data_IF_250117247359
#
_entry.id   IF_250117247359
#
_cell.length_a   1.000
_cell.length_b   1.000
_cell.length_c   1.000
_cell.angle_alpha   90.00
_cell.angle_beta   90.00
_cell.angle_gamma   90.00
#
_symmetry.space_group_name_H-M   'P 1'
#
loop_
_entity.id
_entity.type
_entity.pdbx_description
1 polymer ?
#
# COMPACT_ATOMS: atom_id res chain seq x y z
N UNK A 1 -42.05 2.38 -1.44
CA UNK A 1 -41.34 2.85 0.01
C UNK A 1 -40.32 1.71 0.48
N UNK A 2 -40.61 0.53 0.93
CA UNK A 2 -40.18 -0.55 1.54
C UNK A 2 -38.50 -0.82 0.76
N UNK A 3 -38.48 -1.01 -0.55
CA UNK A 3 -37.30 -1.41 -1.35
C UNK A 3 -36.68 -0.34 -1.34
N UNK A 4 -36.90 1.07 -1.39
CA UNK A 4 -36.04 2.32 -1.98
C UNK A 4 -35.27 2.49 0.15
N UNK A 5 -36.17 2.06 0.92
CA UNK A 5 -35.40 2.16 2.45
C UNK A 5 -34.38 0.75 2.88
N UNK A 6 -34.94 -0.08 1.78
CA UNK A 6 -34.01 -1.41 1.86
C UNK A 6 -32.54 -1.19 1.19
N UNK A 7 -32.74 -0.42 -0.01
CA UNK A 7 -31.32 -0.18 -1.07
C UNK A 7 -31.03 0.93 0.25
N UNK A 8 -31.57 1.62 0.70
CA UNK A 8 -30.72 3.16 1.72
C UNK A 8 -30.16 2.51 2.80
N UNK A 9 -30.35 1.33 3.61
CA UNK A 9 -29.71 0.50 4.15
C UNK A 9 -28.89 -0.36 3.67
N UNK A 10 -28.84 -1.21 2.50
CA UNK A 10 -28.04 -1.82 1.76
C UNK A 10 -26.93 -0.74 1.81
N UNK A 11 -26.88 0.33 1.16
CA UNK A 11 -25.95 1.20 1.05
C UNK A 11 -25.24 2.09 1.81
N UNK A 12 -25.92 2.08 3.06
CA UNK A 12 -25.50 2.60 4.39
C UNK A 12 -24.11 1.67 4.66
N UNK A 13 -24.19 0.48 4.33
CA UNK A 13 -23.44 -0.48 5.71
C UNK A 13 -21.88 -0.53 5.43
N UNK A 14 -21.32 -0.16 6.48
CA UNK A 14 -20.11 0.66 6.90
C UNK A 14 -18.65 -0.05 6.48
N UNK A 15 -19.09 -1.45 6.03
CA UNK A 15 -18.29 -2.44 5.57
C UNK A 15 -18.97 -3.30 4.54
N UNK A 16 -17.97 -3.63 3.42
CA UNK A 16 -18.24 -4.25 2.54
C UNK A 16 -16.90 -5.36 2.49
N UNK A 17 -17.22 -6.51 1.91
CA UNK A 17 -16.24 -7.59 1.81
C UNK A 17 -15.64 -7.19 0.70
N UNK A 18 -13.87 -7.12 1.23
CA UNK A 18 -13.61 -6.89 -0.12
C UNK A 18 -12.16 -7.61 -0.20
N UNK A 19 -12.16 -8.89 -0.88
CA UNK A 19 -10.57 -9.44 -0.74
C UNK A 19 -9.74 -8.83 -2.03
N UNK A 20 -8.16 -9.42 -1.88
CA UNK A 20 -8.05 -9.33 -3.38
C UNK A 20 -6.99 -10.40 -3.73
N UNK A 21 -7.34 -11.03 -4.99
CA UNK A 21 -6.28 -12.40 -5.03
C UNK A 21 -4.82 -11.85 -4.60
N UNK A 22 -4.13 -12.40 -4.21
CA UNK A 22 -3.07 -12.89 -3.87
C UNK A 22 -2.00 -13.66 -5.04
N UNK A 23 -0.83 -12.63 -6.02
CA UNK A 23 -0.74 -13.16 -6.92
C UNK A 23 0.84 -13.43 -7.03
N UNK A 24 1.76 -13.95 -7.60
CA UNK A 24 2.99 -14.14 -7.96
C UNK A 24 3.41 -13.56 -9.06
N UNK A 25 4.34 -12.82 -9.26
CA UNK A 25 5.11 -11.98 -10.22
C UNK A 25 5.78 -13.18 -11.21
N UNK A 26 5.58 -13.02 -12.39
CA UNK A 26 6.42 -14.26 -13.21
C UNK A 26 6.58 -13.88 -14.31
N UNK A 27 6.30 -12.18 -14.99
CA UNK A 27 6.82 -11.68 -16.07
C UNK A 27 7.88 -11.39 -16.31
N UNK A 28 8.02 -10.35 -15.14
CA UNK A 28 9.66 -9.27 -15.70
C UNK A 28 10.30 -9.55 -14.34
N UNK A 29 12.19 -9.43 -15.27
CA UNK A 29 13.16 -9.66 -14.26
C UNK A 29 13.31 -8.76 -13.27
N UNK A 30 13.63 -7.41 -14.62
CA UNK A 30 13.94 -6.31 -14.07
C UNK A 30 13.35 -5.40 -15.22
N UNK A 31 14.05 -3.93 -15.33
CA UNK A 31 13.58 -2.56 -16.06
C UNK A 31 14.35 -2.90 -17.39
N UNK A 32 14.04 -2.98 -18.43
CA UNK A 32 14.61 -3.06 -19.60
C UNK A 32 15.99 -1.92 -20.28
N UNK A 33 15.65 -0.80 -19.57
CA UNK A 33 16.82 0.59 -19.37
C UNK A 33 17.98 -0.02 -18.89
N UNK A 34 19.02 -0.05 -19.75
CA UNK A 34 20.50 -0.40 -19.91
C UNK A 34 21.15 1.02 -19.44
N UNK A 35 21.86 0.71 -18.03
CA UNK A 35 22.49 1.83 -16.98
C UNK A 35 24.17 1.87 -17.46
N UNK A 36 24.60 2.82 -17.39
CA UNK A 36 25.91 2.97 -18.13
C UNK A 36 26.35 3.02 -15.87
N UNK A 37 28.13 2.02 -15.84
CA UNK A 37 28.25 1.79 -14.68
C UNK A 37 28.17 3.09 -13.37
N UNK A 38 28.39 4.41 -13.78
CA UNK A 38 28.65 5.35 -13.13
C UNK A 38 27.62 6.13 -12.91
N UNK A 39 26.46 5.60 -13.52
CA UNK A 39 25.20 5.66 -12.90
C UNK A 39 24.78 6.22 -11.70
N UNK A 40 23.55 6.98 -11.11
CA UNK A 40 22.92 7.03 -9.56
C UNK A 40 22.57 5.87 -9.12
N UNK A 41 22.06 4.85 -10.23
CA UNK A 41 21.53 3.25 -9.18
C UNK A 41 23.12 1.92 -9.38
N UNK A 42 23.97 2.63 -9.42
CA UNK A 42 25.60 1.75 -9.92
C UNK A 42 25.35 0.47 -8.80
N UNK A 43 24.86 0.94 -7.66
CA UNK A 43 25.28 0.24 -6.22
C UNK A 43 23.81 -1.01 -6.42
N UNK A 44 23.39 -1.13 -7.42
CA UNK A 44 21.80 -2.17 -7.63
C UNK A 44 21.88 -2.63 -9.09
N UNK A 45 22.79 -2.28 -9.76
CA UNK A 45 22.81 -2.75 -11.59
C UNK A 45 22.74 -4.61 -11.15
N UNK A 46 22.41 -4.87 -12.21
CA UNK A 46 22.15 -6.14 -12.44
C UNK A 46 23.05 -6.44 -13.76
N UNK A 47 24.29 -7.54 -13.66
CA UNK A 47 25.09 -7.47 -14.97
C UNK A 47 24.07 -8.27 -15.69
N UNK A 48 24.49 -7.54 -17.11
CA UNK A 48 23.80 -8.09 -18.80
C UNK A 48 24.08 -8.97 -19.52
N UNK A 49 25.43 -10.03 -19.03
CA UNK A 49 25.53 -10.95 -19.22
C UNK A 49 26.38 -11.55 -18.02
N UNK A 50 26.66 -12.87 -17.83
CA UNK A 50 27.82 -13.66 -17.33
C UNK A 50 29.22 -13.22 -17.74
N UNK A 51 30.09 -13.00 -16.80
CA UNK A 51 31.34 -12.07 -16.89
C UNK A 51 31.27 -10.76 -17.72
N UNK A 52 30.33 -10.05 -17.24
CA UNK A 52 30.24 -8.27 -17.35
C UNK A 52 29.99 -7.91 -16.42
N UNK A 53 31.00 -7.43 -15.35
CA UNK A 53 30.89 -6.86 -14.49
C UNK A 53 30.12 -5.56 -14.33
N UNK A 54 29.11 -4.87 -13.47
CA UNK A 54 28.49 -3.55 -13.62
C UNK A 54 29.21 -2.73 -13.47
N UNK A 55 30.39 -2.69 -12.99
CA UNK A 55 31.51 -1.71 -12.30
C UNK A 55 32.41 -0.82 -13.54
N UNK A 56 32.50 -2.17 -14.55
CA UNK A 56 32.82 -1.80 -16.67
C UNK A 56 31.73 -1.64 -16.93
N UNK A 57 31.04 -2.28 -17.23
CA UNK A 57 30.02 -2.65 -18.17
C UNK A 57 28.59 -2.13 -18.31
N UNK A 58 28.04 -1.36 -16.63
CA UNK A 58 27.06 -0.95 -16.63
C UNK A 58 25.85 -2.45 -16.21
N UNK A 59 24.43 -2.11 -16.51
CA UNK A 59 23.96 -2.59 -16.07
C UNK A 59 22.29 -2.48 -15.93
N UNK A 60 21.43 -3.49 -15.51
CA UNK A 60 20.01 -3.20 -15.34
C UNK A 60 19.53 -3.05 -14.23
N UNK A 61 18.19 -2.21 -14.02
CA UNK A 61 18.09 -1.76 -12.68
C UNK A 61 16.69 -1.62 -12.39
N UNK A 62 15.97 -1.88 -11.16
CA UNK A 62 14.65 -2.21 -10.50
C UNK A 62 13.95 -3.84 -10.88
N UNK A 63 15.51 -5.10 -10.30
CA UNK A 63 15.11 -6.20 -9.87
C UNK A 63 13.38 -6.34 -8.91
N UNK A 64 12.58 -7.38 -10.12
CA UNK A 64 11.69 -7.51 -9.79
C UNK A 64 11.61 -9.11 -8.95
N UNK A 65 11.01 -8.52 -7.75
CA UNK A 65 10.72 -10.19 -6.67
C UNK A 65 9.59 -10.97 -7.33
N UNK A 66 9.57 -12.53 -7.06
CA UNK A 66 8.69 -12.74 -8.03
C UNK A 66 7.25 -13.00 -6.93
N UNK A 67 7.72 -13.42 -5.76
CA UNK A 67 7.19 -13.77 -3.94
C UNK A 67 8.07 -13.69 -3.36
N UNK A 68 7.84 -13.96 -1.79
CA UNK A 68 8.58 -12.94 -0.84
C UNK A 68 8.52 -14.64 0.28
N UNK A 69 9.34 -14.56 1.26
CA UNK A 69 9.65 -14.96 1.83
C UNK A 69 9.56 -14.38 3.60
N UNK A 70 8.99 -14.81 4.73
CA UNK A 70 9.08 -14.33 6.23
C UNK A 70 10.53 -15.18 6.63
N UNK A 71 11.47 -14.65 7.11
CA UNK A 71 13.03 -14.63 7.87
C UNK A 71 12.60 -14.59 9.23
N UNK A 72 13.19 -15.55 10.19
CA UNK A 72 13.53 -14.87 11.65
C UNK A 72 14.88 -14.24 11.41
N UNK A 73 15.39 -13.71 11.81
CA UNK A 73 17.28 -13.18 12.07
C UNK A 73 17.16 -13.38 13.44
N UNK A 74 18.59 -13.96 13.94
CA UNK A 74 18.68 -14.60 14.93
C UNK A 74 19.96 -13.62 15.78
N UNK A 75 19.93 -12.78 16.85
CA UNK A 75 21.22 -11.97 17.32
C UNK A 75 21.16 -11.94 18.06
N UNK A 76 22.42 -11.63 19.51
CA UNK A 76 22.73 -11.82 20.32
C UNK A 76 21.44 -11.74 21.29
N UNK A 77 21.04 -10.42 21.53
CA UNK A 77 19.75 -10.25 22.42
C UNK A 77 18.63 -9.87 21.76
N UNK A 78 18.41 -10.39 20.68
CA UNK A 78 16.95 -10.25 19.81
C UNK A 78 16.56 -10.90 18.69
N UNK A 79 15.54 -11.42 18.39
CA UNK A 79 15.14 -11.89 16.95
C UNK A 79 14.35 -10.70 15.84
N UNK A 80 14.99 -10.43 14.74
CA UNK A 80 14.15 -9.49 14.33
C UNK A 80 13.54 -10.66 13.02
N UNK A 81 11.92 -9.97 12.76
CA UNK A 81 11.19 -10.57 11.48
C UNK A 81 11.58 -9.98 10.37
N UNK A 82 11.63 -10.34 8.86
CA UNK A 82 11.52 -9.43 7.99
C UNK A 82 11.31 -10.64 6.87
N UNK A 83 10.55 -9.60 5.96
CA UNK A 83 10.01 -9.97 3.97
C UNK A 83 11.22 -9.59 3.47
N UNK A 84 11.64 -10.80 2.64
CA UNK A 84 12.67 -10.81 1.81
C UNK A 84 12.08 -11.09 0.30
N UNK A 85 12.41 -10.70 -0.59
CA UNK A 85 12.10 -10.89 -1.61
C UNK A 85 12.83 -12.08 -2.66
N UNK A 86 12.95 -12.62 -3.21
CA UNK A 86 12.96 -13.91 -4.47
C UNK A 86 12.91 -13.17 -5.62
N UNK A 87 13.74 -12.98 -6.41
CA UNK A 87 14.11 -12.28 -7.60
C UNK A 87 13.06 -12.97 -9.15
N UNK A 88 12.56 -12.50 -9.65
CA UNK A 88 11.84 -13.62 -10.59
C UNK A 88 13.42 -14.25 -11.15
N UNK A 89 14.42 -13.74 -11.71
CA UNK A 89 15.65 -14.07 -12.38
C UNK A 89 16.30 -15.25 -11.69
N UNK A 90 15.77 -15.95 -10.28
CA UNK A 90 15.96 -16.87 -9.52
C UNK A 90 14.92 -18.08 -9.51
N UNK A 91 13.92 -17.94 -10.02
CA UNK A 91 13.20 -19.03 -9.88
C UNK A 91 13.26 -20.34 -11.07
N UNK A 92 13.84 -20.08 -12.16
CA UNK A 92 14.64 -21.07 -13.08
C UNK A 92 14.98 -21.88 -12.02
N UNK A 93 16.51 -21.12 -11.50
CA UNK A 93 17.58 -22.23 -10.27
C UNK A 93 16.65 -22.37 -9.64
N UNK A 94 15.55 -22.20 -9.12
CA UNK A 94 14.98 -22.68 -7.81
C UNK A 94 13.74 -24.25 -7.98
N UNK A 95 13.34 -23.59 -9.11
CA UNK A 95 12.36 -25.16 -9.79
C UNK A 95 13.17 -25.96 -10.44
N UNK A 96 14.84 -25.74 -10.73
CA UNK A 96 15.32 -26.47 -11.38
C UNK A 96 16.16 -27.46 -10.32
N UNK A 97 16.27 -27.10 -8.98
CA UNK A 97 16.88 -27.84 -7.84
C UNK A 97 16.49 -28.88 -7.32
N UNK A 98 17.71 -30.28 -7.29
CA UNK A 98 17.37 -31.38 -6.49
C UNK A 98 17.00 -30.96 -5.02
N UNK A 99 17.22 -30.08 -4.62
CA UNK A 99 17.02 -29.10 -3.18
C UNK A 99 16.75 -27.77 -3.09
N UNK A 100 15.35 -27.86 -2.91
CA UNK A 100 14.51 -26.30 -3.38
C UNK A 100 14.99 -25.74 -1.78
N UNK A 101 14.81 -26.42 -0.93
CA UNK A 101 15.40 -25.57 0.60
C UNK A 101 16.77 -24.80 0.38
N UNK A 102 17.22 -26.31 0.32
CA UNK A 102 18.97 -25.29 -0.15
C UNK A 102 19.03 -24.03 -0.99
N UNK A 103 18.64 -24.28 -2.03
CA UNK A 103 18.90 -23.23 -3.30
C UNK A 103 17.87 -21.93 -2.56
N UNK A 104 16.71 -22.21 -1.90
CA UNK A 104 16.45 -20.89 -1.30
C UNK A 104 16.91 -20.52 0.08
N UNK A 105 17.56 -21.26 0.34
CA UNK A 105 18.62 -20.34 1.53
C UNK A 105 19.45 -19.91 0.96
N UNK A 106 20.33 -19.91 -0.16
CA UNK A 106 21.49 -19.66 -0.46
C UNK A 106 21.44 -18.20 -0.90
N UNK A 107 19.89 -18.27 -1.76
CA UNK A 107 19.58 -17.01 -2.53
C UNK A 107 19.27 -16.06 -1.36
N UNK A 108 18.60 -16.62 -0.05
CA UNK A 108 17.88 -15.60 1.28
C UNK A 108 18.95 -15.01 1.90
N UNK A 109 20.40 -16.08 2.03
CA UNK A 109 21.84 -15.46 2.42
C UNK A 109 22.05 -14.39 1.97
N UNK A 110 22.38 -14.71 0.62
CA UNK A 110 23.22 -13.66 -0.30
C UNK A 110 22.26 -12.33 -0.48
N UNK A 111 21.11 -12.46 0.16
CA UNK A 111 20.17 -10.89 0.45
C UNK A 111 20.11 -10.57 1.57
N UNK A 112 20.92 -11.56 2.64
CA UNK A 112 21.18 -10.76 4.58
C UNK A 112 22.09 -10.59 4.59
N UNK A 113 22.67 -8.83 4.43
CA UNK A 113 23.63 -8.61 5.01
C UNK A 113 23.80 -9.00 6.84
N UNK A 114 24.06 -10.30 6.73
CA UNK A 114 24.21 -10.45 8.25
C UNK A 114 26.00 -10.37 8.77
N UNK A 115 25.91 -10.20 9.71
CA UNK A 115 26.99 -10.51 10.43
C UNK A 115 27.71 -11.73 11.13
N UNK A 116 28.91 -11.86 11.40
CA UNK A 116 29.43 -13.24 12.04
C UNK A 116 28.27 -14.11 12.61
N UNK A 117 27.88 -12.91 13.51
CA UNK A 117 27.56 -13.67 14.93
C UNK A 117 25.64 -13.41 14.84
N UNK A 118 25.23 -13.00 13.70
CA UNK A 118 23.52 -13.35 13.60
C UNK A 118 23.88 -14.44 12.32
N UNK A 119 22.19 -15.10 12.56
CA UNK A 119 22.17 -16.21 11.96
C UNK A 119 20.93 -16.39 11.28
N UNK A 120 19.55 -16.79 10.23
CA UNK A 120 18.84 -17.41 9.47
C UNK A 120 17.73 -18.09 10.01
N UNK A 121 16.48 -18.32 10.10
CA UNK A 121 15.59 -19.82 9.70
C UNK A 121 14.46 -18.75 8.54
N UNK A 122 14.25 -19.48 7.97
CA UNK A 122 13.33 -19.28 7.03
C UNK A 122 11.42 -19.77 7.75
N UNK A 123 10.85 -18.57 8.52
CA UNK A 123 9.64 -19.51 8.62
C UNK A 123 8.70 -19.55 7.96
N UNK A 124 8.29 -18.49 6.74
CA UNK A 124 7.09 -18.87 5.38
C UNK A 124 8.14 -19.08 4.56
N UNK A 125 8.17 -20.15 3.68
CA UNK A 125 8.98 -20.25 2.33
C UNK A 125 8.16 -19.72 0.85
N UNK A 126 7.14 -18.95 1.18
CA UNK A 126 6.17 -18.58 0.30
C UNK A 126 5.52 -17.38 0.58
N UNK A 127 5.15 -16.27 0.39
CA UNK A 127 4.29 -15.03 0.27
C UNK A 127 3.99 -14.62 -0.45
N UNK A 128 3.08 -14.26 -0.75
CA UNK A 128 2.62 -13.35 -2.47
C UNK A 128 2.33 -12.27 -2.22
N UNK A 129 2.37 -11.05 -3.47
CA UNK A 129 2.13 -10.20 -3.64
C UNK A 129 0.44 -10.20 -3.48
N UNK A 130 -0.45 -8.90 -2.85
CA UNK A 130 -1.50 -8.85 -1.50
C UNK A 130 -1.77 -9.64 -0.41
N UNK A 131 -0.60 -10.62 0.02
CA UNK A 131 -0.94 -11.27 1.76
C UNK A 131 -1.20 -10.16 2.29
N UNK A 132 -2.29 -10.23 2.87
CA UNK A 132 -2.70 -9.36 3.82
C UNK A 132 -2.20 -9.80 5.37
N UNK A 133 -1.17 -8.52 6.35
CA UNK A 133 -0.67 -8.66 6.91
C UNK A 133 -1.46 -7.54 8.40
N UNK A 134 -1.49 -7.90 9.47
CA UNK A 134 -2.06 -6.93 10.78
C UNK A 134 -0.43 -6.92 11.62
N UNK A 135 -0.23 -5.93 12.08
CA UNK A 135 1.65 -5.87 13.10
C UNK A 135 0.91 -4.55 13.34
N UNK A 136 1.09 -4.54 14.79
CA UNK A 136 1.05 -3.02 15.92
C UNK A 136 -0.05 -2.35 15.12
N UNK A 137 -1.42 -3.14 15.40
CA UNK A 137 -2.98 -1.94 14.73
C UNK A 137 -2.07 -1.72 13.21
N UNK A 138 -1.85 -1.85 12.30
CA UNK A 138 -1.36 -1.58 11.38
C UNK A 138 -2.54 -2.74 10.20
N UNK A 139 -3.34 -2.58 9.60
CA UNK A 139 -3.54 -3.26 8.87
C UNK A 139 -3.27 -3.15 6.91
N UNK A 140 -2.46 -3.66 6.71
CA UNK A 140 -1.94 -3.47 5.25
C UNK A 140 -1.34 -5.07 4.39
N UNK A 141 -1.72 -4.50 2.91
CA UNK A 141 -1.16 -6.06 2.21
C UNK A 141 0.34 -5.56 1.72
N UNK A 142 0.96 -6.83 1.36
CA UNK A 142 2.55 -6.59 0.71
C UNK A 142 2.27 -6.13 -0.53
N UNK A 143 2.54 -5.28 -1.14
CA UNK A 143 3.01 -4.13 -2.28
C UNK A 143 4.38 -5.05 -2.71
N UNK A 144 5.24 -4.69 -2.06
CA UNK A 144 6.76 -5.44 -2.51
C UNK A 144 7.61 -5.96 -1.45
N UNK A 145 8.52 -6.21 -1.39
CA UNK A 145 9.00 -6.18 -0.08
C UNK A 145 9.41 -5.48 0.88
N UNK A 146 9.50 -4.06 0.26
CA UNK A 146 9.40 -2.46 0.91
C UNK A 146 8.13 -2.13 0.75
N UNK A 147 6.92 -2.35 0.05
CA UNK A 147 5.70 -1.34 0.16
C UNK A 147 4.56 -2.13 1.28
N UNK A 148 4.23 -1.18 1.58
CA UNK A 148 2.38 -1.86 2.33
C UNK A 148 1.61 -1.10 1.33
N UNK A 149 0.91 -1.77 1.27
CA UNK A 149 -0.83 -0.93 0.58
C UNK A 149 -1.76 -0.89 1.56
N UNK A 150 -2.46 -0.20 0.94
CA UNK A 150 -3.81 0.10 2.61
C UNK A 150 -4.60 -0.64 2.14
N UNK A 151 -5.24 -1.03 2.56
CA UNK A 151 -6.50 -2.28 2.79
C UNK A 151 -7.66 -1.89 3.33
N UNK A 152 -7.77 -0.63 4.13
CA UNK A 152 -9.01 -0.03 4.31
C UNK A 152 -9.95 0.65 3.58
N UNK A 153 -11.05 0.79 3.17
CA UNK A 153 -12.28 1.71 2.15
C UNK A 153 -12.32 2.77 2.98
N UNK A 154 -12.27 4.35 2.15
CA UNK A 154 -13.31 4.82 2.36
C UNK A 154 -14.32 5.02 2.63
N UNK A 155 -15.43 4.63 3.22
CA UNK A 155 -16.69 4.56 3.08
C UNK A 155 -17.28 5.87 4.09
N UNK A 156 -17.77 6.92 3.45
CA UNK A 156 -18.15 7.95 3.51
C UNK A 156 -19.84 8.28 3.61
N UNK A 157 -20.07 9.01 4.19
CA UNK A 157 -21.65 9.11 4.51
C UNK A 157 -22.18 9.92 3.38
N UNK A 158 -23.51 9.41 2.91
CA UNK A 158 -24.13 9.65 1.56
C UNK A 158 -24.69 10.77 1.73
N UNK A 159 -24.45 11.80 2.50
CA UNK A 159 -24.55 13.40 1.83
C UNK A 159 -23.23 13.78 1.31
N UNK A 160 -22.09 13.57 1.74
CA UNK A 160 -20.73 13.46 1.35
C UNK A 160 -20.11 13.22 -0.11
N UNK A 161 -21.00 11.71 -0.08
CA UNK A 161 -21.16 11.23 -1.57
C UNK A 161 -22.01 11.85 -2.56
N UNK A 162 -23.16 12.49 -2.46
CA UNK A 162 -23.96 13.30 -3.46
C UNK A 162 -23.43 14.71 -3.75
N UNK A 163 -22.75 15.32 -2.11
CA UNK A 163 -21.90 16.64 -2.58
C UNK A 163 -20.26 16.34 -3.41
N UNK A 164 -19.99 14.80 -3.57
CA UNK A 164 -18.89 14.64 -4.29
C UNK A 164 -19.47 14.38 -5.73
N UNK A 165 -20.39 13.71 -5.98
CA UNK A 165 -21.50 13.34 -7.13
C UNK A 165 -21.74 14.69 -8.07
N UNK A 166 -21.88 15.87 -7.35
CA UNK A 166 -22.41 16.36 -7.58
C UNK A 166 -21.53 17.75 -7.94
N UNK A 167 -20.64 18.03 -7.44
CA UNK A 167 -19.46 19.32 -7.11
C UNK A 167 -17.95 18.99 -7.68
N UNK A 168 -17.82 17.41 -7.72
CA UNK A 168 -16.65 16.75 -8.35
C UNK A 168 -16.64 15.79 -9.52
N UNK A 169 -17.69 15.16 -9.29
CA UNK A 169 -17.29 13.92 -10.43
C UNK A 169 -18.11 14.59 -11.94
N UNK A 170 -18.89 15.90 -11.50
CA UNK A 170 -19.25 16.29 -12.98
C UNK A 170 -20.77 15.64 -13.13
N UNK A 171 -21.32 15.07 -11.80
CA UNK A 171 -22.51 14.16 -11.97
C UNK A 171 -24.00 14.88 -11.82
N UNK A 172 -24.20 16.07 -12.16
CA UNK A 172 -25.29 16.84 -12.01
C UNK A 172 -26.34 16.11 -12.78
N UNK A 173 -26.96 15.28 -13.87
CA UNK A 173 -27.29 15.12 -14.87
C UNK A 173 -28.06 13.32 -13.76
N UNK A 174 -27.40 13.00 -12.67
CA UNK A 174 -27.86 11.97 -12.25
C UNK A 174 -28.73 12.00 -10.94
N UNK A 175 -28.80 13.73 -10.32
CA UNK A 175 -29.82 14.40 -9.93
C UNK A 175 -31.22 14.84 -10.37
N UNK A 176 -32.37 14.41 -10.31
CA UNK A 176 -34.06 15.57 -9.91
C UNK A 176 -33.65 17.09 -10.43
N UNK A 177 -34.16 17.53 -11.13
CA UNK A 177 -34.03 19.07 -11.06
C UNK A 177 -34.76 19.77 -9.73
N UNK A 178 -35.68 19.17 -9.16
CA UNK A 178 -35.53 19.58 -7.29
C UNK A 178 -34.62 19.02 -6.73
N UNK A 179 -33.83 17.82 -6.80
CA UNK A 179 -32.37 17.57 -6.14
C UNK A 179 -31.43 18.74 -6.22
N UNK A 180 -31.20 18.83 -8.21
CA UNK A 180 -30.00 20.07 -8.40
C UNK A 180 -30.55 20.98 -8.07
N UNK A 181 -31.84 21.71 -8.06
CA UNK A 181 -31.93 23.35 -7.23
C UNK A 181 -31.88 23.27 -6.01
N UNK A 182 -32.17 22.06 -5.25
CA UNK A 182 -31.86 22.19 -3.55
C UNK A 182 -30.06 21.88 -3.18
N UNK A 183 -29.21 21.65 -4.17
CA UNK A 183 -27.62 21.52 -4.16
C UNK A 183 -27.26 22.77 -4.94
N UNK A 184 -27.83 23.56 -5.28
CA UNK A 184 -27.12 24.80 -6.16
C UNK A 184 -27.59 26.24 -5.48
N UNK A 185 -28.43 25.84 -3.96
CA UNK A 185 -29.10 26.78 -3.17
C UNK A 185 -27.89 26.48 -1.97
N UNK A 186 -27.35 25.71 -1.84
CA UNK A 186 -26.48 25.23 -1.02
C UNK A 186 -25.22 26.08 -1.39
N UNK A 187 -24.46 26.55 -0.11
CA UNK A 187 -22.92 27.10 0.05
C UNK A 187 -22.24 26.09 -0.62
N UNK A 188 -21.20 25.93 -1.64
CA UNK A 188 -20.80 25.11 -2.11
C UNK A 188 -19.72 24.24 -1.47
N UNK A 189 -18.60 25.72 -1.14
CA UNK A 189 -17.79 25.72 0.03
C UNK A 189 -18.20 24.83 1.19
N UNK A 190 -19.36 25.45 1.80
CA UNK A 190 -19.19 24.61 3.09
C UNK A 190 -19.28 23.13 2.71
N UNK A 191 -20.28 22.81 1.55
CA UNK A 191 -20.56 21.60 0.80
C UNK A 191 -18.96 20.62 0.81
N UNK A 192 -17.80 21.06 0.40
CA UNK A 192 -16.48 20.58 0.20
C UNK A 192 -16.09 20.48 1.44
N UNK A 193 -16.46 21.82 2.30
CA UNK A 193 -15.43 21.26 3.89
C UNK A 193 -16.32 20.31 4.33
N UNK A 194 -17.55 20.13 4.43
CA UNK A 194 -17.99 18.43 5.02
C UNK A 194 -18.02 17.48 4.42
N UNK A 195 -17.14 17.32 2.98
CA UNK A 195 -16.52 16.60 2.17
C UNK A 195 -15.13 16.04 2.89
N UNK A 196 -14.30 17.13 3.66
CA UNK A 196 -12.85 17.25 3.89
C UNK A 196 -13.55 16.66 5.43
N UNK A 197 -14.17 16.95 6.33
CA UNK A 197 -14.04 16.69 7.27
C UNK A 197 -14.48 15.33 7.70
N UNK A 198 -15.34 15.02 6.75
CA UNK A 198 -15.71 13.66 7.09
C UNK A 198 -14.81 12.71 6.31
N UNK A 199 -13.97 12.96 4.87
CA UNK A 199 -13.11 12.10 5.07
C UNK A 199 -12.11 11.87 6.18
N UNK A 200 -11.59 12.65 6.54
CA UNK A 200 -10.56 13.16 7.52
C UNK A 200 -10.84 12.28 8.88
N UNK A 201 -12.45 11.89 9.05
CA UNK A 201 -12.45 11.70 10.45
C UNK A 201 -12.73 9.97 10.21
N UNK A 202 -12.92 9.61 9.16
CA UNK A 202 -12.86 8.14 8.42
C UNK A 202 -11.43 7.65 8.17
N UNK A 203 -10.61 8.52 7.65
CA UNK A 203 -8.88 8.46 8.07
C UNK A 203 -8.73 8.31 9.51
N UNK A 204 -8.49 8.95 10.15
CA UNK A 204 -8.17 9.08 11.27
C UNK A 204 -8.60 8.21 12.24
N UNK A 205 -9.60 8.04 11.86
CA UNK A 205 -10.21 6.60 13.06
C UNK A 205 -9.72 5.19 12.69
N UNK A 206 -9.66 4.82 11.25
CA UNK A 206 -9.86 3.52 10.98
C UNK A 206 -8.79 3.23 9.67
N UNK A 207 -7.47 4.61 9.67
CA UNK A 207 -6.74 4.05 8.68
C UNK A 207 -4.93 4.19 9.16
N UNK A 208 -4.94 2.76 10.02
CA UNK A 208 -3.78 3.02 10.25
C UNK A 208 -2.53 2.93 9.98
N UNK A 209 -2.33 2.95 8.79
CA UNK A 209 -1.26 3.57 7.91
C UNK A 209 -0.80 4.70 7.46
N UNK A 210 -1.91 5.53 7.58
CA UNK A 210 -2.10 6.99 7.31
C UNK A 210 -1.69 7.67 8.84
N UNK A 211 -0.61 8.79 8.88
CA UNK A 211 -1.03 9.22 10.12
C UNK A 211 -1.04 10.82 9.29
N UNK A 212 -2.32 11.94 9.26
CA UNK A 212 -2.59 12.70 8.76
C UNK A 212 -1.82 14.17 9.69
N UNK A 213 -1.92 13.46 11.52
CA UNK A 213 -1.32 14.94 12.43
C UNK A 213 0.43 15.03 11.96
N UNK A 214 0.91 14.62 11.33
CA UNK A 214 2.44 14.98 10.70
C UNK A 214 2.45 15.88 9.58
N UNK A 215 1.00 16.26 9.40
CA UNK A 215 1.58 17.28 8.73
C UNK A 215 0.58 18.54 8.82
N UNK A 216 -0.01 18.24 10.06
CA UNK A 216 -0.61 19.67 10.76
C UNK A 216 0.72 20.54 11.47
N UNK A 217 1.58 20.54 10.70
CA UNK A 217 2.79 21.45 11.23
C UNK A 217 2.43 23.37 10.94
N UNK A 218 3.08 23.84 12.17
CA UNK A 218 3.06 25.60 11.53
C UNK A 218 1.77 26.22 12.68
N UNK A 219 1.21 24.92 13.32
CA UNK A 219 0.52 25.89 13.79
C UNK A 219 -1.42 25.51 13.39
N UNK A 220 -1.04 26.11 12.02
CA UNK A 220 -2.59 25.57 11.20
C UNK A 220 -2.74 24.21 11.17
N UNK A 221 -4.15 24.23 10.89
CA UNK A 221 -4.38 22.62 11.11
C UNK A 221 -4.69 23.02 9.35
N UNK A 222 -4.46 21.10 9.17
CA UNK A 222 -5.02 21.09 7.74
C UNK A 222 -6.55 21.29 7.28
N UNK A 223 -7.65 21.47 8.18
CA UNK A 223 -8.73 22.15 7.79
C UNK A 223 -9.15 23.00 7.45
N UNK A 224 -8.52 24.50 8.34
CA UNK A 224 -7.92 25.76 8.44
C UNK A 224 -7.46 26.01 6.76
N UNK A 225 -6.33 25.58 6.89
CA UNK A 225 -5.55 25.67 5.11
C UNK A 225 -6.56 25.28 4.39
N UNK A 226 -7.40 24.21 4.22
CA UNK A 226 -8.40 23.62 3.13
C UNK A 226 -9.20 24.56 2.99
N UNK A 227 -9.66 25.50 4.17
CA UNK A 227 -10.97 25.98 4.03
C UNK A 227 -10.84 27.64 3.65
N UNK A 228 -9.49 27.79 3.73
CA UNK A 228 -8.91 29.13 3.24
C UNK A 228 -8.97 28.79 1.29
N UNK A 229 -8.75 27.67 0.89
CA UNK A 229 -8.50 27.53 -0.41
C UNK A 229 -9.82 28.14 -1.19
N UNK A 230 -9.81 28.30 -2.77
CA UNK A 230 -10.79 28.89 -3.88
C UNK A 230 -11.69 27.36 -3.88
N UNK A 231 -12.57 27.49 -4.85
CA UNK A 231 -13.50 26.19 -5.23
C UNK A 231 -12.95 25.11 -5.46
N UNK A 232 -12.37 25.73 -6.72
CA UNK A 232 -11.17 24.86 -7.97
C UNK A 232 -10.41 24.18 -7.10
N UNK A 233 -9.39 24.67 -6.37
CA UNK A 233 -8.57 24.12 -5.73
C UNK A 233 -9.03 22.89 -4.82
N UNK A 234 -10.13 23.22 -3.35
CA UNK A 234 -11.32 22.70 -3.11
C UNK A 234 -11.49 21.20 -3.37
N UNK A 235 -11.85 21.42 -5.22
CA UNK A 235 -12.46 20.04 -5.75
C UNK A 235 -11.40 19.25 -6.34
N UNK A 236 -9.74 19.84 -6.76
CA UNK A 236 -8.66 18.96 -6.94
C UNK A 236 -7.85 18.26 -5.51
N UNK A 237 -8.23 19.11 -4.81
CA UNK A 237 -7.36 18.27 -3.08
C UNK A 237 -8.20 17.43 -2.94
N UNK A 238 -10.14 17.29 -3.07
CA UNK A 238 -11.00 16.17 -2.50
C UNK A 238 -10.79 15.39 -3.80
N UNK A 239 -10.42 15.18 -4.99
CA UNK A 239 -10.54 14.16 -5.70
C UNK A 239 -8.94 13.72 -5.55
N UNK A 240 -8.05 14.03 -4.84
CA UNK A 240 -6.40 13.17 -5.02
C UNK A 240 -6.48 12.98 -3.52
N UNK A 241 -7.68 13.36 -2.61
CA UNK A 241 -7.48 12.83 -0.97
C UNK A 241 -8.23 11.11 -1.37
N UNK A 242 -9.47 11.43 -2.23
CA UNK A 242 -9.96 10.56 -2.89
C UNK A 242 -8.96 9.35 -3.77
N UNK A 243 -8.79 9.61 -4.53
CA UNK A 243 -7.40 8.71 -5.10
C UNK A 243 -6.56 8.08 -3.84
N UNK A 244 -5.86 9.00 -3.12
CA UNK A 244 -4.68 8.44 -2.35
C UNK A 244 -4.99 8.06 -0.89
N UNK A 245 -6.38 7.94 -0.56
CA UNK A 245 -6.60 6.96 0.65
C UNK A 245 -7.99 5.58 0.29
N UNK A 246 -8.13 5.71 -1.29
CA UNK A 246 -8.47 4.67 -2.52
C UNK A 246 -7.35 2.97 -1.94
N UNK A 247 -8.04 2.51 -1.75
CA UNK A 247 -7.29 0.82 -1.21
C UNK A 247 -6.40 0.38 -1.89
N UNK A 248 -5.13 1.26 -3.11
CA UNK A 248 -4.49 0.43 -4.18
C UNK A 248 -3.29 1.28 -3.89
N UNK A 249 -2.11 1.09 -4.32
CA UNK A 249 -1.12 1.88 -4.51
C UNK A 249 -0.71 2.93 -4.87
N UNK A 250 -1.90 3.81 -5.26
CA UNK A 250 -2.04 5.17 -5.97
C UNK A 250 -0.87 6.48 -4.82
N UNK A 251 -0.37 7.33 -5.52
CA UNK A 251 0.55 8.38 -4.57
C UNK A 251 -0.12 9.89 -4.96
N UNK A 252 -0.14 11.06 -4.10
CA UNK A 252 -0.28 12.28 -4.62
C UNK A 252 0.41 12.84 -3.95
N UNK A 253 0.81 14.14 -4.50
CA UNK A 253 1.70 15.35 -3.20
C UNK A 253 0.25 16.30 -3.68
N UNK A 254 -0.20 16.83 -2.53
CA UNK A 254 -1.02 17.75 -2.18
C UNK A 254 -0.81 19.20 -1.57
N UNK A 255 0.83 19.83 -2.76
CA UNK A 255 1.08 20.98 -2.34
C UNK A 255 0.88 22.16 -1.73
N UNK A 256 -0.65 22.57 -2.34
CA UNK A 256 -1.50 23.56 -1.36
C UNK A 256 -1.68 23.09 0.02
N UNK A 257 -1.71 21.90 0.69
CA UNK A 257 -1.58 21.73 2.07
C UNK A 257 -0.42 21.15 2.25
N UNK A 258 0.96 20.97 1.69
CA UNK A 258 2.12 20.45 2.34
C UNK A 258 2.27 19.29 2.23
N UNK A 259 1.33 18.29 1.96
CA UNK A 259 1.19 17.12 1.84
C UNK A 259 1.98 16.73 0.58
N UNK A 260 3.45 15.75 1.30
CA UNK A 260 4.05 15.36 -0.01
C UNK A 260 3.72 13.79 0.07
N UNK A 261 3.67 12.62 -0.82
CA UNK A 261 4.16 11.34 -1.16
C UNK A 261 2.93 10.47 -0.23
N UNK A 262 1.51 10.87 -0.43
CA UNK A 262 0.37 10.99 0.30
C UNK A 262 0.00 9.14 -0.34
N UNK A 263 0.06 8.39 0.63
CA UNK A 263 -0.46 6.72 0.07
C UNK A 263 1.07 6.13 0.15
N UNK A 264 2.25 6.56 0.65
CA UNK A 264 3.20 5.89 -0.09
C UNK A 264 3.89 5.10 0.88
N UNK A 265 4.08 4.42 1.37
CA UNK A 265 4.19 3.55 2.73
C UNK A 265 5.34 2.17 2.73
N UNK A 266 6.76 3.08 2.36
CA UNK A 266 7.60 2.47 2.25
C UNK A 266 8.26 1.87 3.70
N UNK A 267 8.54 0.94 3.90
CA UNK A 267 9.47 0.41 4.72
C UNK A 267 11.13 1.00 3.95
N UNK A 268 12.49 0.64 4.96
CA UNK A 268 14.02 1.02 5.05
C UNK A 268 14.09 0.05 3.92
N UNK A 269 15.77 0.64 3.99
CA UNK A 269 16.44 -0.34 2.80
C UNK A 269 16.70 -2.02 3.51
N UNK A 270 16.37 -2.80 4.51
CA UNK A 270 16.19 -3.44 4.58
C UNK A 270 14.67 -4.27 3.95
N UNK A 271 13.86 -3.70 3.67
CA UNK A 271 12.30 -4.12 3.31
C UNK A 271 11.15 -4.15 4.80
N UNK A 272 10.45 -4.67 4.67
CA UNK A 272 9.31 -5.17 5.79
C UNK A 272 9.60 -6.01 6.67
N UNK A 273 9.78 -5.07 7.98
CA UNK A 273 9.99 -5.98 9.00
C UNK A 273 8.56 -5.99 10.18
N UNK A 274 8.52 -7.04 10.83
CA UNK A 274 7.13 -7.50 11.69
C UNK A 274 7.51 -8.01 12.77
N UNK A 275 7.23 -7.44 14.05
CA UNK A 275 6.77 -8.13 15.15
C UNK A 275 6.20 -9.67 15.68
N UNK A 276 6.80 -10.20 16.62
CA UNK A 276 6.42 -11.33 17.34
C UNK A 276 5.08 -11.23 17.24
N UNK A 277 3.74 -10.37 17.30
CA UNK A 277 2.75 -10.21 17.43
C UNK A 277 1.91 -10.45 16.36
N UNK A 278 2.94 -9.98 14.74
CA UNK A 278 2.57 -9.72 13.18
C UNK A 278 1.23 -11.22 13.40
N UNK A 279 0.24 -10.89 12.63
CA UNK A 279 -1.12 -11.98 12.01
C UNK A 279 -0.25 -11.54 10.32
N UNK A 280 -0.47 -12.52 9.97
CA UNK A 280 -0.60 -13.04 8.57
C UNK A 280 -1.72 -13.90 8.28
N UNK A 281 -2.89 -12.98 7.42
CA UNK A 281 -4.12 -13.71 7.28
C UNK A 281 -4.48 -14.01 5.44
N UNK A 282 -4.57 -14.99 5.31
CA UNK A 282 -5.05 -15.84 4.13
C UNK A 282 -6.38 -15.61 4.09
N UNK A 283 -7.25 -15.18 2.87
CA UNK A 283 -8.27 -15.35 2.52
C UNK A 283 -9.07 -15.77 1.42
N UNK A 284 -9.86 -16.21 1.91
CA UNK A 284 -10.59 -17.11 0.29
C UNK A 284 -11.08 -15.90 -0.63
N UNK A 285 -11.26 -16.44 -1.90
CA UNK A 285 -11.75 -15.78 -3.13
C UNK A 285 -12.98 -14.58 -2.47
N UNK A 286 -13.77 -14.99 -2.19
CA UNK A 286 -14.85 -14.35 -1.27
C UNK A 286 -14.20 -13.31 -0.24
N UNK A 287 -13.03 -13.65 0.55
CA UNK A 287 -13.30 -13.00 1.83
C UNK A 287 -13.80 -13.61 2.95
N UNK A 288 -15.05 -14.63 3.02
CA UNK A 288 -15.98 -14.70 3.85
C UNK A 288 -14.98 -15.85 4.88
N UNK A 289 -13.94 -16.49 4.65
CA UNK A 289 -13.21 -17.96 5.09
C UNK A 289 -11.45 -16.67 5.31
N UNK A 290 -11.09 -16.75 6.52
CA UNK A 290 -10.10 -16.29 6.59
C UNK A 290 -8.78 -17.61 7.53
N UNK A 291 -7.72 -17.56 7.57
CA UNK A 291 -6.97 -18.58 8.06
C UNK A 291 -6.09 -17.46 8.76
N UNK A 292 -5.79 -17.53 10.09
CA UNK A 292 -4.81 -16.21 10.48
C UNK A 292 -3.48 -17.09 11.59
N UNK A 293 -2.50 -17.01 10.71
CA UNK A 293 -1.51 -17.15 11.71
C UNK A 293 -0.60 -15.97 12.47
N UNK A 294 -0.33 -16.44 13.90
CA UNK A 294 0.92 -15.53 14.44
C UNK A 294 1.96 -16.00 13.75
N UNK A 295 3.36 -14.71 14.18
CA UNK A 295 4.71 -15.10 13.80
C UNK A 295 5.16 -16.11 15.24
N UNK A 296 4.47 -15.01 16.33
CA UNK A 296 5.42 -16.34 17.30
C UNK A 296 5.32 -17.72 17.52
N UNK A 297 3.90 -18.25 16.72
CA UNK A 297 3.68 -19.97 16.57
C UNK A 297 4.23 -20.50 15.17
N UNK A 298 5.33 -19.66 14.89
CA UNK A 298 6.08 -20.22 13.88
C UNK A 298 7.81 -20.75 14.55
#
# INVERSE_FOLDING_TARGET
KDIIHKLETAYGYKYMNISRECYQETSSLFNQTLYAHNSSVKNSLIPKKKGLPTEIYGGYSGNKDSFFVLVKIVKKRTNLYRIVGIPTRELAKLNSSNNYNQALNKIVESKLCLKETESFKILIKRLLYGTLIVDNGQKFRIGSFKEKHNVQQLVLQLKSMKYIKFYIDGGQNYFTDVERKKLEKQDRDKCLLYVFDDIMNVVNKRFTLFDMSKYEKDGDSLREKFNCLDFNDKVSILSDLLKAFHANSDRTSITKLKITNLGRHQAGKNGITLTTNAQIIYQSPTGLFERRIKIKDL
#
